data_IF_138164795759
#
_entry.id   IF_138164795759
#
_cell.length_a   1.000
_cell.length_b   1.000
_cell.length_c   1.000
_cell.angle_alpha   90.00
_cell.angle_beta   90.00
_cell.angle_gamma   90.00
#
_symmetry.space_group_name_H-M   'P 1'
#
loop_
_entity.id
_entity.type
_entity.pdbx_description
1 polymer ?
#
# COMPACT_ATOMS: atom_id res chain seq x y z
N UNK A 1 -4.71 -19.43 -27.62
CA UNK A 1 -3.86 -20.44 -26.09
C UNK A 1 -3.03 -18.94 -25.77
N UNK A 2 -3.08 -17.77 -26.62
CA UNK A 2 -2.77 -16.59 -25.95
C UNK A 2 -3.56 -15.91 -24.99
N UNK A 3 -4.77 -15.59 -25.40
CA UNK A 3 -5.69 -15.26 -24.07
C UNK A 3 -5.64 -15.60 -22.58
N UNK A 4 -5.61 -17.28 -23.00
CA UNK A 4 -5.73 -18.41 -21.42
C UNK A 4 -4.19 -18.18 -20.83
N UNK A 5 -3.02 -17.71 -21.70
CA UNK A 5 -1.71 -17.53 -20.87
C UNK A 5 -1.72 -15.44 -20.23
N UNK A 6 -2.22 -14.85 -21.35
CA UNK A 6 -2.32 -13.62 -20.79
C UNK A 6 -3.38 -13.66 -18.90
N UNK A 7 -4.33 -14.49 -19.30
CA UNK A 7 -5.19 -14.44 -17.89
C UNK A 7 -4.37 -15.08 -16.77
N UNK A 8 -4.05 -16.43 -17.47
CA UNK A 8 -3.03 -16.98 -16.01
C UNK A 8 -1.71 -15.97 -15.69
N UNK A 9 -0.81 -15.67 -16.46
CA UNK A 9 0.32 -14.66 -16.04
C UNK A 9 -0.60 -13.35 -15.22
N UNK A 10 -1.20 -12.72 -15.89
CA UNK A 10 -1.62 -11.73 -15.31
C UNK A 10 -2.49 -11.78 -13.85
N UNK A 11 -3.40 -12.95 -13.57
CA UNK A 11 -4.11 -14.13 -12.40
C UNK A 11 -2.99 -13.88 -11.21
N UNK A 12 -1.91 -14.44 -12.02
CA UNK A 12 -0.96 -15.13 -11.21
C UNK A 12 -0.18 -13.35 -10.42
N UNK A 13 0.65 -13.21 -11.32
CA UNK A 13 1.32 -11.71 -11.11
C UNK A 13 0.06 -11.16 -10.08
N UNK A 14 -1.12 -10.81 -10.00
CA UNK A 14 -1.78 -9.80 -9.17
C UNK A 14 -1.94 -10.83 -7.55
N UNK A 15 -1.86 -12.26 -7.77
CA UNK A 15 -2.01 -13.18 -6.60
C UNK A 15 -0.91 -13.28 -5.91
N UNK A 16 0.14 -12.64 -6.36
CA UNK A 16 1.80 -12.53 -5.91
C UNK A 16 1.74 -11.32 -5.60
N UNK A 17 0.81 -9.86 -5.64
CA UNK A 17 1.22 -8.96 -4.89
C UNK A 17 0.28 -8.94 -3.80
N UNK A 18 -1.14 -9.22 -3.79
CA UNK A 18 -1.45 -9.49 -2.88
C UNK A 18 -1.42 -10.85 -1.78
N UNK A 19 -0.36 -11.71 -1.75
CA UNK A 19 0.43 -12.86 -1.38
C UNK A 19 1.38 -11.74 -0.99
N UNK A 20 2.22 -10.93 -0.98
CA UNK A 20 3.44 -10.65 -0.76
C UNK A 20 2.53 -9.65 0.45
N UNK A 21 1.55 -8.35 0.64
CA UNK A 21 0.96 -8.14 1.42
C UNK A 21 0.55 -8.91 2.63
N UNK A 22 -0.08 -9.71 2.14
CA UNK A 22 -0.32 -10.62 3.49
C UNK A 22 1.24 -11.39 4.19
N UNK A 23 1.82 -11.52 3.71
CA UNK A 23 2.94 -12.03 4.38
C UNK A 23 3.29 -10.39 5.16
N UNK A 24 3.77 -9.75 4.98
CA UNK A 24 4.02 -8.34 5.68
C UNK A 24 3.08 -8.24 7.07
N UNK A 25 1.66 -8.49 6.60
CA UNK A 25 1.02 -8.49 8.02
C UNK A 25 0.96 -9.40 8.97
N UNK A 26 1.36 -10.94 8.56
CA UNK A 26 1.46 -12.13 8.85
C UNK A 26 3.35 -11.88 9.99
N UNK A 27 4.51 -11.35 8.99
CA UNK A 27 5.63 -11.09 9.79
C UNK A 27 5.41 -10.07 10.75
N UNK A 28 4.61 -9.00 10.97
CA UNK A 28 4.37 -7.87 11.77
C UNK A 28 3.74 -8.87 12.99
N UNK A 29 2.58 -9.36 12.62
CA UNK A 29 1.74 -10.04 13.78
C UNK A 29 3.00 -11.01 14.47
N UNK A 30 3.72 -11.85 13.77
CA UNK A 30 4.67 -12.76 14.37
C UNK A 30 5.48 -11.98 15.18
N UNK A 31 6.35 -11.10 14.75
CA UNK A 31 7.30 -10.23 15.16
C UNK A 31 6.76 -9.54 16.51
N UNK A 32 5.65 -8.96 16.37
CA UNK A 32 5.38 -8.30 17.77
C UNK A 32 4.72 -9.08 18.88
N UNK A 33 3.89 -10.08 18.44
CA UNK A 33 3.05 -10.36 19.34
C UNK A 33 1.68 -10.06 19.56
N UNK A 34 1.18 -8.85 18.95
CA UNK A 34 0.20 -8.09 18.64
C UNK A 34 0.00 -7.67 17.58
N UNK A 35 -1.56 -7.63 17.11
CA UNK A 35 -2.79 -7.20 15.99
C UNK A 35 -2.57 -5.85 15.91
N UNK A 36 -1.64 -5.15 14.73
CA UNK A 36 -1.78 -3.95 14.39
C UNK A 36 -2.86 -3.63 13.56
N UNK A 37 -3.91 -2.73 14.75
CA UNK A 37 -5.46 -2.59 14.24
C UNK A 37 -5.67 -0.88 14.18
N UNK A 38 -4.32 -0.05 13.99
CA UNK A 38 -4.34 1.20 13.22
C UNK A 38 -3.54 1.11 11.94
N UNK A 39 -3.08 -0.18 11.35
CA UNK A 39 -2.77 -0.29 10.38
C UNK A 39 -3.57 0.34 9.01
N UNK A 40 -5.24 -0.32 9.17
CA UNK A 40 -5.83 0.35 8.40
C UNK A 40 -5.69 2.11 8.41
N UNK A 41 -5.94 2.51 9.50
CA UNK A 41 -6.46 4.14 9.64
C UNK A 41 -5.22 4.76 8.77
N UNK A 42 -3.79 3.91 9.51
CA UNK A 42 -2.49 4.74 8.91
C UNK A 42 -2.39 4.78 7.31
N UNK A 43 -2.88 3.95 6.51
CA UNK A 43 -2.91 3.88 5.04
C UNK A 43 -4.08 5.21 4.69
N UNK A 44 -5.13 4.64 5.28
CA UNK A 44 -6.76 5.65 4.94
C UNK A 44 -5.77 7.25 5.44
N UNK A 45 -5.18 7.45 6.15
CA UNK A 45 -4.88 9.12 6.52
C UNK A 45 -3.58 9.22 5.61
N UNK A 46 -2.29 8.21 4.63
CA UNK A 46 -1.09 8.53 4.15
C UNK A 46 -2.04 8.44 2.68
N UNK A 47 -2.96 7.90 2.22
CA UNK A 47 -4.09 8.82 1.02
C UNK A 47 -4.74 9.89 1.28
N UNK A 48 -4.80 10.16 2.35
CA UNK A 48 -5.97 11.88 2.32
C UNK A 48 -5.12 12.51 2.43
N UNK A 49 -3.94 12.65 2.92
CA UNK A 49 -2.44 13.32 3.53
C UNK A 49 -2.18 14.10 1.89
N UNK A 50 -2.40 12.70 0.73
CA UNK A 50 -1.45 12.88 -0.51
C UNK A 50 -2.81 13.65 -1.11
N UNK A 51 -3.66 13.14 -1.30
CA UNK A 51 -4.55 13.89 -1.86
C UNK A 51 -4.95 15.42 -1.56
N UNK A 52 -5.23 15.36 -0.39
CA UNK A 52 -5.24 16.68 -0.29
C UNK A 52 -4.16 17.50 -0.38
N UNK A 53 -2.71 17.16 -0.30
CA UNK A 53 -1.69 17.92 -0.69
C UNK A 53 -1.71 18.63 -2.42
N UNK A 54 -1.97 17.41 -3.26
CA UNK A 54 -2.29 17.16 -4.63
C UNK A 54 -3.31 19.00 -5.04
N UNK A 55 -4.77 18.51 -4.56
CA UNK A 55 -5.55 19.24 -4.27
C UNK A 55 -5.14 20.55 -4.11
N UNK A 56 -4.39 20.57 -3.38
CA UNK A 56 -3.77 22.30 -2.45
C UNK A 56 -3.09 22.59 -3.89
N UNK A 57 -2.71 21.75 -4.90
CA UNK A 57 -1.79 22.34 -6.32
C UNK A 57 -0.27 21.79 -5.80
N UNK A 58 -0.25 21.35 -4.90
CA UNK A 58 1.27 20.74 -4.79
C UNK A 58 1.34 19.51 -6.21
N UNK A 59 2.65 19.49 -6.72
CA UNK A 59 2.78 18.34 -8.30
C UNK A 59 2.91 17.22 -6.77
N UNK A 60 2.42 15.75 -8.00
CA UNK A 60 2.69 14.94 -7.25
C UNK A 60 3.88 14.27 -6.12
N UNK A 61 4.80 14.42 -7.46
CA UNK A 61 6.17 14.13 -7.08
C UNK A 61 6.77 14.97 -5.93
N UNK A 62 6.39 15.61 -5.34
CA UNK A 62 6.58 16.43 -3.75
C UNK A 62 5.36 16.42 -3.34
N UNK A 63 4.27 15.97 -2.92
CA UNK A 63 3.12 15.31 -2.47
C UNK A 63 3.20 14.09 -1.78
N UNK A 64 4.06 13.09 -2.88
CA UNK A 64 4.53 11.84 -2.19
C UNK A 64 5.89 11.73 -1.31
N UNK A 65 6.96 12.79 -1.53
CA UNK A 65 7.20 12.52 -0.02
C UNK A 65 7.35 13.14 1.05
N UNK A 66 6.81 14.00 0.81
CA UNK A 66 5.91 14.58 2.24
C UNK A 66 4.75 14.15 2.84
N UNK A 67 4.18 13.26 2.60
CA UNK A 67 3.13 12.24 2.74
C UNK A 67 3.76 10.93 3.54
N UNK A 68 5.41 10.94 3.05
CA UNK A 68 5.93 9.80 3.69
C UNK A 68 6.48 10.02 4.41
N UNK A 69 7.26 11.62 4.67
CA UNK A 69 7.69 11.95 5.86
C UNK A 69 6.23 12.15 6.97
N UNK A 70 5.23 12.47 6.61
CA UNK A 70 4.53 12.51 7.76
C UNK A 70 3.99 10.97 8.08
N UNK A 71 4.44 10.19 7.75
CA UNK A 71 3.97 9.16 8.18
C UNK A 71 4.85 8.40 9.08
N UNK A 72 6.25 8.91 9.23
CA UNK A 72 7.52 8.57 9.81
C UNK A 72 6.91 9.07 11.42
N UNK A 73 6.44 10.85 11.55
CA UNK A 73 6.08 11.11 12.79
C UNK A 73 5.02 10.59 13.57
#
# INVERSE_FOLDING_TARGET
MQFFLEVLIGGLLSGVMYSLVAIGFVLIYKASGVFNFAQGAMVFFAALTCVSLVEHGFHFWLALPITLGAMVV
#
